data_IF_194121043302
#
_entry.id   IF_194121043302
#
_cell.length_a   1.000
_cell.length_b   1.000
_cell.length_c   1.000
_cell.angle_alpha   90.00
_cell.angle_beta   90.00
_cell.angle_gamma   90.00
#
_symmetry.space_group_name_H-M   'P 1'
#
loop_
_entity.id
_entity.type
_entity.pdbx_description
1 polymer ?
#
# COMPACT_ATOMS: atom_id res chain seq x y z
N UNK A 1 -11.66 22.23 21.04
CA UNK A 1 -11.53 21.97 22.69
C UNK A 1 -10.16 23.22 22.54
N UNK A 2 -11.13 24.24 23.20
CA UNK A 2 -9.95 25.23 22.95
C UNK A 2 -8.54 24.86 24.19
N UNK A 3 -7.50 25.80 24.18
CA UNK A 3 -6.30 25.51 25.49
C UNK A 3 -6.97 25.82 26.53
N UNK A 4 -8.24 27.42 27.21
CA UNK A 4 -8.49 27.36 28.27
C UNK A 4 -9.62 26.20 28.37
N UNK A 5 -10.95 25.70 27.62
CA UNK A 5 -11.30 24.85 28.19
C UNK A 5 -10.31 23.31 28.49
N UNK A 6 -9.70 22.87 28.27
CA UNK A 6 -8.30 21.96 28.52
C UNK A 6 -7.94 22.35 29.91
N UNK A 7 -7.74 23.91 30.35
CA UNK A 7 -7.19 24.60 31.60
C UNK A 7 -8.32 24.30 32.64
N UNK A 8 -9.64 25.20 32.41
CA UNK A 8 -10.89 25.18 33.05
C UNK A 8 -10.73 23.30 33.57
N UNK A 9 -11.05 22.25 32.94
CA UNK A 9 -11.54 20.42 32.98
C UNK A 9 -10.17 20.77 34.29
N UNK A 10 -8.87 20.34 34.12
CA UNK A 10 -7.51 20.14 34.80
C UNK A 10 -7.96 20.96 35.68
N UNK A 11 -7.94 21.94 36.42
CA UNK A 11 -8.16 22.95 37.57
C UNK A 11 -9.56 22.70 38.02
N UNK A 12 -10.54 22.34 37.41
CA UNK A 12 -11.80 21.34 38.05
C UNK A 12 -11.10 20.84 39.02
N UNK A 13 -10.07 19.50 38.23
CA UNK A 13 -10.52 18.24 38.76
C UNK A 13 -9.33 18.26 39.95
N UNK A 14 -8.58 18.89 40.08
CA UNK A 14 -7.43 19.42 40.89
C UNK A 14 -8.10 20.02 42.41
N UNK A 15 -8.95 20.93 42.41
CA UNK A 15 -10.51 21.63 43.26
C UNK A 15 -11.17 20.44 43.82
N UNK A 16 -11.83 19.44 42.62
CA UNK A 16 -12.34 18.60 43.28
C UNK A 16 -11.62 17.63 43.83
N UNK A 17 -10.04 16.88 43.52
CA UNK A 17 -9.47 15.80 44.27
C UNK A 17 -9.01 16.58 45.76
N UNK A 18 -8.58 17.81 45.54
CA UNK A 18 -7.54 18.58 46.74
C UNK A 18 -9.07 18.78 48.18
N UNK A 19 -10.47 18.99 47.64
CA UNK A 19 -11.19 19.20 48.11
C UNK A 19 -11.83 17.77 49.58
N UNK A 20 -11.94 16.81 48.40
CA UNK A 20 -11.82 15.27 48.57
C UNK A 20 -10.60 14.84 50.14
N UNK A 21 -9.49 15.62 49.74
CA UNK A 21 -8.51 15.05 50.45
C UNK A 21 -8.43 15.95 51.62
N UNK A 22 -8.72 17.09 51.53
CA UNK A 22 -8.27 18.31 53.00
C UNK A 22 -9.61 17.75 53.86
N UNK A 23 -10.79 17.00 53.28
CA UNK A 23 -12.17 17.23 54.33
C UNK A 23 -11.75 15.82 55.05
N UNK A 24 -11.34 14.84 53.75
CA UNK A 24 -11.18 13.44 54.99
C UNK A 24 -9.79 14.11 56.18
N UNK A 25 -8.71 15.04 56.04
CA UNK A 25 -7.98 15.10 56.45
C UNK A 25 -8.05 15.61 57.86
N UNK A 26 -8.72 16.89 57.39
CA UNK A 26 -9.10 18.14 58.55
C UNK A 26 -10.75 18.09 58.99
N UNK A 27 -11.54 17.22 58.85
CA UNK A 27 -13.28 17.14 59.50
C UNK A 27 -13.52 18.04 59.79
N UNK A 28 -12.49 18.61 60.98
CA UNK A 28 -12.69 19.94 62.00
C UNK A 28 -12.81 21.11 61.20
N UNK A 29 -11.87 21.41 60.16
CA UNK A 29 -12.16 22.78 59.48
C UNK A 29 -13.35 22.96 58.64
N UNK A 30 -13.84 24.27 59.30
CA UNK A 30 -14.91 25.22 58.58
C UNK A 30 -14.75 24.94 57.34
N UNK A 31 -16.08 23.89 56.44
CA UNK A 31 -16.55 24.27 55.00
C UNK A 31 -16.17 25.27 54.20
N UNK A 32 -17.06 26.26 54.75
CA UNK A 32 -16.65 27.44 53.86
C UNK A 32 -15.39 28.35 53.76
N UNK A 33 -14.69 28.30 54.79
CA UNK A 33 -13.13 28.94 54.81
C UNK A 33 -12.15 27.86 53.93
N UNK A 34 -12.51 26.51 53.86
CA UNK A 34 -11.42 25.35 52.66
C UNK A 34 -12.15 25.55 51.52
N UNK A 35 -13.41 25.81 51.04
CA UNK A 35 -14.13 25.60 49.77
C UNK A 35 -13.54 27.34 49.37
N UNK A 36 -13.35 28.22 49.84
CA UNK A 36 -12.99 29.83 49.57
C UNK A 36 -11.02 29.40 49.37
N UNK A 37 -10.65 28.95 50.10
CA UNK A 37 -8.77 28.77 49.75
C UNK A 37 -9.03 27.96 48.84
N UNK A 38 -9.83 26.99 48.50
CA UNK A 38 -9.23 25.74 47.41
C UNK A 38 -9.84 27.27 45.85
N UNK A 39 -10.78 27.89 46.18
CA UNK A 39 -11.12 28.63 44.71
C UNK A 39 -10.44 29.47 44.53
N UNK A 40 -9.95 29.97 45.69
CA UNK A 40 -8.31 30.99 46.00
C UNK A 40 -7.37 30.50 44.44
N UNK A 41 -6.64 29.45 45.52
CA UNK A 41 -5.75 28.64 45.05
C UNK A 41 -5.58 28.37 43.47
N UNK A 42 -7.09 27.74 43.01
CA UNK A 42 -7.39 27.36 41.67
C UNK A 42 -7.76 28.03 40.35
N UNK A 43 -8.23 29.51 41.11
CA UNK A 43 -8.57 30.89 40.28
C UNK A 43 -6.40 31.15 40.40
N UNK A 44 -6.15 31.45 41.12
CA UNK A 44 -4.55 31.41 40.90
C UNK A 44 -3.91 30.90 39.95
N UNK A 45 -3.91 29.28 40.36
CA UNK A 45 -3.22 28.53 39.16
C UNK A 45 -3.93 28.93 37.43
N UNK A 46 -5.03 28.82 37.74
CA UNK A 46 -5.86 28.84 36.24
C UNK A 46 -5.14 30.23 35.56
N UNK A 47 -5.30 31.01 36.48
CA UNK A 47 -4.29 32.34 35.61
C UNK A 47 -3.02 32.19 35.11
N UNK A 48 -2.12 32.00 36.08
CA UNK A 48 -0.95 31.35 35.63
C UNK A 48 -0.59 30.26 34.74
N UNK A 49 -1.66 29.25 34.61
CA UNK A 49 -1.16 28.41 33.16
C UNK A 49 -1.80 29.03 32.13
N UNK A 50 -2.85 29.94 32.12
CA UNK A 50 -3.18 30.67 31.17
C UNK A 50 -2.65 32.02 30.97
N UNK A 51 -2.07 32.61 31.51
CA UNK A 51 -0.59 33.44 31.46
C UNK A 51 -0.13 32.89 30.82
N UNK A 52 0.93 31.51 30.98
CA UNK A 52 1.78 30.97 30.29
C UNK A 52 1.80 30.18 28.62
N UNK A 53 0.35 30.52 28.48
CA UNK A 53 -0.18 29.91 27.08
C UNK A 53 0.69 29.92 25.69
N UNK A 54 0.94 31.47 25.88
CA UNK A 54 1.71 31.81 24.91
C UNK A 54 3.22 31.52 25.15
N UNK A 55 3.88 31.19 26.08
CA UNK A 55 4.96 30.48 25.80
C UNK A 55 5.45 28.97 25.48
N UNK A 56 3.97 28.65 26.21
CA UNK A 56 4.05 27.12 25.96
C UNK A 56 3.65 26.86 24.42
N UNK A 57 2.77 27.92 23.89
CA UNK A 57 2.59 27.66 22.42
C UNK A 57 3.75 28.35 21.54
N UNK A 58 4.48 28.93 21.85
CA UNK A 58 6.11 29.20 21.48
C UNK A 58 6.90 28.03 21.52
N UNK A 59 7.11 27.53 22.48
CA UNK A 59 7.56 26.53 22.58
C UNK A 59 7.35 25.24 22.01
N UNK A 60 6.33 24.69 21.82
CA UNK A 60 5.12 23.75 20.49
C UNK A 60 5.20 24.19 19.36
N UNK A 61 5.88 25.65 18.97
CA UNK A 61 5.82 25.73 17.61
C UNK A 61 7.17 25.81 17.34
N UNK A 62 7.93 25.84 18.06
CA UNK A 62 9.54 25.66 17.60
C UNK A 62 10.14 24.38 17.84
N UNK A 63 9.53 22.95 17.87
CA UNK A 63 9.36 22.03 17.66
C UNK A 63 8.17 21.07 16.72
N UNK A 64 7.92 21.73 16.02
CA UNK A 64 7.52 21.70 14.94
C UNK A 64 7.88 20.41 13.70
N UNK A 65 7.93 19.41 13.31
CA UNK A 65 8.59 18.62 12.36
C UNK A 65 8.96 19.83 11.24
N UNK A 66 8.09 20.63 10.81
CA UNK A 66 8.65 21.45 9.71
C UNK A 66 9.66 22.18 10.56
N UNK A 67 10.28 22.18 11.40
CA UNK A 67 11.21 23.02 11.85
C UNK A 67 12.57 22.09 11.72
N UNK A 68 12.09 20.67 11.76
CA UNK A 68 13.63 20.20 11.22
C UNK A 68 14.39 20.29 10.32
N UNK A 69 15.55 20.11 9.59
CA UNK A 69 16.29 20.34 8.50
C UNK A 69 15.55 19.29 7.37
N UNK A 70 15.79 19.41 5.96
CA UNK A 70 15.14 18.55 5.31
C UNK A 70 15.80 17.28 5.17
N UNK A 71 16.71 17.43 5.91
CA UNK A 71 17.95 15.55 5.64
C UNK A 71 17.58 14.88 6.54
N UNK A 72 16.82 15.53 7.99
CA UNK A 72 16.39 14.47 9.22
C UNK A 72 15.03 14.51 8.50
N UNK A 73 14.10 15.32 7.86
CA UNK A 73 12.52 15.22 7.46
C UNK A 73 12.70 13.72 6.29
N UNK A 74 13.56 13.74 5.67
CA UNK A 74 13.81 12.67 4.70
C UNK A 74 13.94 10.92 5.35
N UNK A 75 15.51 11.38 6.82
CA UNK A 75 15.38 10.48 6.87
C UNK A 75 14.49 9.92 7.73
N UNK A 76 13.32 10.37 8.28
CA UNK A 76 12.45 10.26 8.97
C UNK A 76 11.15 9.71 7.96
N UNK A 77 11.09 10.15 6.46
CA UNK A 77 10.52 9.84 5.96
C UNK A 77 10.80 8.46 5.36
N UNK A 78 12.07 8.44 5.08
CA UNK A 78 12.36 7.12 4.99
C UNK A 78 11.97 5.77 5.69
N UNK A 79 12.65 5.61 7.10
CA UNK A 79 12.17 4.71 8.15
C UNK A 79 10.44 4.62 8.30
N UNK A 80 9.57 5.62 7.72
CA UNK A 80 8.11 5.26 8.12
C UNK A 80 7.84 4.78 6.67
N UNK A 81 8.11 5.50 5.55
CA UNK A 81 7.62 4.63 4.14
C UNK A 81 8.08 4.00 3.60
N UNK A 82 9.73 3.38 3.90
CA UNK A 82 10.31 2.39 2.88
C UNK A 82 9.79 1.01 3.94
N UNK A 83 8.93 -0.04 3.28
CA UNK A 83 8.73 -0.92 3.71
C UNK A 83 10.00 -1.65 4.22
N UNK A 84 9.51 -1.69 5.43
CA UNK A 84 10.71 -3.22 5.90
C UNK A 84 10.93 -4.30 5.17
N UNK A 85 11.73 -5.20 4.99
CA UNK A 85 12.02 -6.27 5.31
C UNK A 85 11.23 -7.02 3.75
N UNK A 86 11.60 -6.23 2.60
CA UNK A 86 10.78 -6.53 1.32
C UNK A 86 9.52 -7.20 1.03
N UNK A 87 8.77 -6.70 2.10
CA UNK A 87 7.43 -6.60 2.21
C UNK A 87 6.98 -4.95 1.47
N UNK A 88 6.82 -5.35 0.00
CA UNK A 88 6.24 -4.42 -0.72
C UNK A 88 4.94 -4.28 -0.30
N UNK A 89 4.53 -2.67 -0.77
CA UNK A 89 2.97 -2.13 -0.81
C UNK A 89 1.89 -3.16 -1.46
N UNK A 90 1.05 -3.51 -0.69
CA UNK A 90 -0.14 -4.62 -1.11
C UNK A 90 -1.03 -3.40 -1.69
N UNK A 91 -1.83 -3.60 -2.98
CA UNK A 91 -2.52 -2.46 -3.40
C UNK A 91 -4.12 -3.28 -3.62
N UNK A 92 -4.18 -4.67 -3.46
CA UNK A 92 -5.13 -4.95 -4.32
C UNK A 92 -5.85 -5.94 -2.70
N UNK A 93 -5.45 -5.80 -2.05
CA UNK A 93 -6.42 -6.59 -0.80
C UNK A 93 -7.99 -6.35 -0.48
N UNK A 94 -7.86 -5.16 -0.24
CA UNK A 94 -9.07 -3.98 0.12
C UNK A 94 -10.19 -3.65 -1.50
N UNK A 95 -10.31 -4.72 -2.18
CA UNK A 95 -11.18 -4.15 -3.59
C UNK A 95 -12.51 -3.47 -3.01
N UNK A 96 -13.03 -3.50 -2.07
CA UNK A 96 -14.03 -2.52 -1.49
C UNK A 96 -14.44 -1.50 -0.89
N UNK A 97 -12.85 -0.96 0.05
CA UNK A 97 -12.41 0.25 0.56
C UNK A 97 -11.67 0.84 -0.32
N UNK A 98 -11.95 1.45 -1.09
CA UNK A 98 -11.31 2.41 -2.44
C UNK A 98 -9.61 2.52 -1.97
N UNK A 99 -8.98 2.68 -3.44
CA UNK A 99 -7.71 2.42 -3.26
C UNK A 99 -6.95 3.62 -3.15
N UNK A 100 -6.94 4.12 -1.83
CA UNK A 100 -6.70 5.41 -1.28
C UNK A 100 -5.56 4.81 -0.66
N UNK A 101 -4.54 4.41 -0.73
CA UNK A 101 -3.65 3.73 -0.22
C UNK A 101 -2.63 5.06 -0.66
N UNK A 102 -2.72 5.76 0.16
CA UNK A 102 -2.01 7.13 0.46
C UNK A 102 -1.89 7.15 2.27
N UNK A 103 -0.41 7.21 2.43
CA UNK A 103 -0.45 6.82 3.82
C UNK A 103 -0.59 8.22 4.55
N UNK A 104 -1.24 8.26 5.92
CA UNK A 104 -1.73 9.46 6.32
C UNK A 104 -0.90 10.56 6.33
N UNK A 105 0.72 10.18 6.29
CA UNK A 105 1.58 11.59 6.42
C UNK A 105 1.39 12.16 4.93
N UNK A 106 1.30 12.12 4.23
CA UNK A 106 1.23 12.48 2.38
C UNK A 106 -0.07 13.16 2.52
N UNK A 107 -0.95 12.87 3.69
CA UNK A 107 -1.87 14.36 4.19
C UNK A 107 -1.84 15.08 4.67
N UNK A 108 -0.73 15.59 5.74
CA UNK A 108 -0.63 16.20 6.92
C UNK A 108 -0.33 17.96 5.91
N UNK A 109 0.11 17.72 5.15
CA UNK A 109 1.02 19.32 4.58
C UNK A 109 1.44 19.27 2.73
N UNK A 110 1.26 20.14 2.35
CA UNK A 110 1.92 20.51 0.87
C UNK A 110 3.42 20.22 0.69
N UNK A 111 4.17 20.64 1.57
CA UNK A 111 5.41 20.69 1.64
C UNK A 111 5.77 18.90 2.08
N UNK A 112 5.10 18.26 3.32
CA UNK A 112 5.52 16.85 3.86
C UNK A 112 5.13 16.30 2.68
N UNK A 113 4.15 16.02 1.52
CA UNK A 113 3.60 15.40 0.76
C UNK A 113 4.76 15.29 -0.70
N UNK A 114 5.18 16.54 -0.72
CA UNK A 114 6.42 16.91 -1.81
C UNK A 114 7.86 15.97 -1.23
N UNK A 115 7.67 16.35 -0.15
CA UNK A 115 9.36 15.72 0.36
C UNK A 115 8.77 14.11 0.33
N UNK A 116 8.08 13.48 1.04
CA UNK A 116 7.63 11.82 1.00
C UNK A 116 6.86 11.35 -0.28
N UNK A 117 6.16 12.08 -1.21
CA UNK A 117 5.70 11.22 -2.16
C UNK A 117 7.30 10.58 -3.31
N UNK A 118 8.60 11.24 -3.55
CA UNK A 118 9.19 10.72 -3.89
C UNK A 118 10.31 9.54 -3.30
N UNK A 119 9.87 9.20 -2.02
CA UNK A 119 10.25 8.47 -1.17
C UNK A 119 9.41 7.30 -1.52
N UNK A 120 8.19 7.33 -1.18
CA UNK A 120 6.99 6.50 -0.86
C UNK A 120 7.24 5.91 -2.43
N UNK A 121 7.17 6.51 -3.32
CA UNK A 121 6.97 5.74 -4.88
C UNK A 121 8.37 5.49 -5.64
N UNK A 122 9.75 5.95 -4.99
CA UNK A 122 10.51 5.49 -5.47
C UNK A 122 11.53 4.77 -4.99
N UNK A 123 11.41 3.92 -3.49
CA UNK A 123 11.65 2.73 -2.62
C UNK A 123 11.10 2.09 -2.25
N UNK A 124 10.00 1.63 -2.95
CA UNK A 124 9.09 0.57 -2.48
C UNK A 124 8.87 0.00 -3.82
N UNK A 125 8.85 -1.21 -3.96
CA UNK A 125 7.64 -2.20 -4.38
C UNK A 125 6.62 -2.16 -3.92
N UNK A 126 5.31 -1.97 -5.18
CA UNK A 126 3.90 -2.16 -5.25
C UNK A 126 3.58 -3.75 -5.58
N UNK A 127 2.61 -4.06 -4.66
CA UNK A 127 2.41 -5.63 -5.24
C UNK A 127 0.84 -5.39 -5.51
N UNK A 128 0.53 -5.89 -6.70
CA UNK A 128 -0.72 -6.01 -7.05
C UNK A 128 -1.18 -7.43 -7.69
N UNK A 129 -2.34 -8.10 -6.94
CA UNK A 129 -3.03 -9.33 -7.15
C UNK A 129 -3.35 -9.16 -8.65
N UNK A 130 -3.36 -10.25 -9.28
CA UNK A 130 -3.77 -10.42 -10.58
C UNK A 130 -4.46 -11.72 -10.61
N UNK A 131 -5.84 -12.18 -10.16
CA UNK A 131 -6.57 -13.09 -10.06
C UNK A 131 -6.90 -13.58 -11.50
N UNK A 132 -6.45 -14.97 -11.71
CA UNK A 132 -6.72 -15.52 -13.30
C UNK A 132 -7.41 -16.54 -12.69
N UNK A 133 -8.35 -16.83 -12.31
CA UNK A 133 -8.91 -18.04 -11.91
C UNK A 133 -9.93 -18.42 -12.50
N UNK A 134 -10.55 -19.28 -13.48
CA UNK A 134 -11.68 -19.63 -13.92
C UNK A 134 -12.23 -19.57 -13.16
N UNK A 135 -13.61 -19.00 -13.47
CA UNK A 135 -14.94 -19.12 -12.85
C UNK A 135 -15.39 -20.52 -13.09
N UNK A 136 -16.05 -21.27 -12.82
CA UNK A 136 -16.37 -22.28 -13.31
C UNK A 136 -17.91 -22.60 -14.11
N UNK A 137 -18.33 -21.13 -13.97
CA UNK A 137 -19.63 -20.73 -14.91
C UNK A 137 -19.51 -19.96 -15.94
N UNK A 138 -18.48 -19.92 -16.97
CA UNK A 138 -18.03 -19.67 -18.01
C UNK A 138 -17.71 -20.22 -19.19
N UNK A 139 -18.58 -19.86 -19.89
CA UNK A 139 -18.56 -20.60 -21.63
C UNK A 139 -17.30 -19.89 -22.37
N UNK A 140 -15.91 -20.39 -21.84
CA UNK A 140 -14.62 -20.59 -22.81
C UNK A 140 -13.68 -19.47 -22.99
N UNK A 141 -12.70 -20.17 -23.82
CA UNK A 141 -11.42 -18.84 -23.54
C UNK A 141 -11.11 -17.41 -23.85
N UNK A 142 -12.06 -16.84 -24.51
CA UNK A 142 -12.04 -15.74 -24.39
C UNK A 142 -12.21 -14.59 -23.22
N UNK A 143 -12.41 -15.22 -22.24
CA UNK A 143 -12.45 -14.64 -20.81
C UNK A 143 -11.37 -14.08 -20.26
N UNK A 144 -10.10 -15.11 -20.23
CA UNK A 144 -8.93 -14.74 -19.94
C UNK A 144 -8.47 -12.96 -20.12
N UNK A 145 -8.60 -12.83 -21.13
CA UNK A 145 -8.00 -11.19 -21.77
C UNK A 145 -8.66 -10.10 -21.14
N UNK A 146 -10.21 -10.57 -21.19
CA UNK A 146 -11.12 -9.71 -20.54
C UNK A 146 -10.99 -9.17 -18.88
N UNK A 147 -10.50 -10.74 -18.37
CA UNK A 147 -10.32 -10.84 -16.86
C UNK A 147 -9.24 -9.92 -16.69
N UNK A 148 -7.77 -10.34 -16.96
CA UNK A 148 -6.56 -9.31 -17.12
C UNK A 148 -6.74 -8.23 -16.82
N UNK A 149 -7.65 -7.38 -18.30
CA UNK A 149 -8.07 -5.94 -18.29
C UNK A 149 -8.53 -5.33 -17.10
N UNK A 150 -9.73 -6.47 -16.64
CA UNK A 150 -10.67 -5.90 -15.52
C UNK A 150 -9.85 -5.99 -14.26
N UNK A 151 -9.04 -7.11 -14.00
CA UNK A 151 -8.43 -6.89 -13.01
C UNK A 151 -6.82 -5.94 -12.42
N UNK A 152 -6.40 -5.63 -13.76
CA UNK A 152 -5.56 -4.49 -13.85
C UNK A 152 -6.19 -3.18 -13.96
N UNK A 153 -7.56 -3.00 -14.13
CA UNK A 153 -8.29 -1.69 -13.96
C UNK A 153 -8.04 -0.75 -13.18
N UNK A 154 -8.05 -1.04 -11.48
CA UNK A 154 -7.72 -0.45 -10.35
C UNK A 154 -6.51 -0.05 -10.79
N UNK A 155 -5.45 -0.80 -11.24
CA UNK A 155 -4.11 -0.19 -11.36
C UNK A 155 -3.84 0.77 -12.45
N UNK A 156 -4.46 0.96 -13.55
CA UNK A 156 -4.71 1.76 -14.45
C UNK A 156 -5.12 3.13 -13.38
N UNK A 157 -6.13 3.11 -12.89
CA UNK A 157 -6.83 4.01 -12.26
C UNK A 157 -5.97 4.84 -11.26
N UNK A 158 -4.82 3.62 -9.99
CA UNK A 158 -3.99 4.17 -9.56
C UNK A 158 -2.95 4.85 -10.05
N UNK A 159 -1.99 4.23 -11.44
CA UNK A 159 -1.34 4.75 -11.78
C UNK A 159 -1.55 6.61 -12.43
N UNK A 160 -2.77 6.52 -12.69
CA UNK A 160 -3.79 7.47 -13.18
C UNK A 160 -4.00 9.21 -12.31
N UNK A 161 -4.38 8.48 -11.34
CA UNK A 161 -4.57 8.93 -10.25
C UNK A 161 -3.16 9.90 -9.32
N UNK A 162 -1.92 9.01 -9.33
CA UNK A 162 -0.50 9.34 -8.91
C UNK A 162 -0.13 10.33 -9.78
N UNK A 163 -0.28 10.48 -11.30
CA UNK A 163 -0.53 11.33 -12.49
C UNK A 163 1.16 11.38 -12.69
N UNK A 164 1.45 12.76 -12.56
CA UNK A 164 3.01 13.07 -12.76
C UNK A 164 3.99 12.56 -11.84
N UNK A 165 3.44 11.81 -11.09
CA UNK A 165 4.51 11.12 -10.10
C UNK A 165 4.52 9.56 -10.70
N UNK A 166 4.06 8.74 -11.61
CA UNK A 166 4.03 7.40 -12.02
C UNK A 166 5.21 7.45 -12.22
N UNK A 167 6.40 8.05 -13.27
CA UNK A 167 7.41 7.94 -13.76
C UNK A 167 8.93 7.38 -12.07
N UNK A 168 7.60 8.14 -11.18
CA UNK A 168 9.08 7.96 -10.08
C UNK A 168 8.69 6.54 -9.27
N UNK A 169 8.03 5.85 -9.74
CA UNK A 169 7.40 4.32 -9.29
C UNK A 169 8.48 3.57 -9.94
N UNK A 170 9.31 2.85 -8.60
CA UNK A 170 10.54 2.20 -8.61
C UNK A 170 10.26 0.61 -9.39
N UNK A 171 9.48 -0.14 -8.41
CA UNK A 171 8.71 -1.21 -9.15
C UNK A 171 7.39 -1.57 -8.52
N UNK A 172 7.12 -1.91 -9.67
CA UNK A 172 5.21 -3.04 -9.63
C UNK A 172 5.37 -4.22 -10.02
N UNK A 173 5.06 -4.99 -9.13
CA UNK A 173 5.35 -6.13 -9.07
C UNK A 173 3.96 -7.16 -8.82
N UNK A 174 3.83 -7.73 -10.62
CA UNK A 174 2.12 -7.83 -10.92
C UNK A 174 2.42 -9.50 -10.40
N UNK A 175 1.37 -10.02 -9.33
CA UNK A 175 1.17 -11.24 -8.50
C UNK A 175 0.14 -11.95 -9.21
N UNK A 176 0.64 -12.59 -10.41
CA UNK A 176 -0.28 -13.75 -11.13
C UNK A 176 -0.57 -14.55 -9.98
N UNK A 177 -1.49 -14.79 -9.64
CA UNK A 177 -2.09 -16.36 -8.60
C UNK A 177 -2.53 -17.13 -9.84
N UNK A 178 -1.65 -18.06 -9.56
CA UNK A 178 -1.71 -19.49 -10.47
C UNK A 178 -1.89 -20.79 -10.02
N UNK A 179 -3.28 -21.44 -10.46
CA UNK A 179 -3.04 -22.84 -10.06
C UNK A 179 -2.61 -24.07 -10.77
N UNK A 180 -2.40 -23.30 -12.24
CA UNK A 180 -1.50 -23.91 -13.16
C UNK A 180 -0.32 -23.61 -13.13
N UNK A 181 0.56 -24.69 -13.90
CA UNK A 181 1.95 -24.42 -14.43
C UNK A 181 2.11 -22.90 -15.06
N UNK A 182 3.16 -22.31 -15.20
CA UNK A 182 3.62 -21.12 -15.56
C UNK A 182 3.16 -21.13 -16.66
N UNK A 183 3.77 -21.65 -17.65
CA UNK A 183 3.76 -22.24 -19.32
C UNK A 183 2.40 -22.18 -19.42
N UNK A 184 1.37 -22.95 -18.89
CA UNK A 184 -0.04 -23.33 -19.83
C UNK A 184 -0.62 -21.70 -19.16
N UNK A 185 0.04 -20.92 -18.06
CA UNK A 185 -1.22 -19.96 -18.05
C UNK A 185 -1.02 -18.87 -19.03
N UNK A 186 0.96 -18.55 -19.42
CA UNK A 186 1.64 -17.79 -20.04
C UNK A 186 0.76 -18.04 -21.50
N UNK A 187 0.48 -19.03 -22.37
CA UNK A 187 0.02 -19.88 -23.37
C UNK A 187 -1.20 -19.36 -23.17
N UNK A 188 -1.84 -19.39 -22.40
CA UNK A 188 -3.58 -19.13 -22.55
C UNK A 188 -3.46 -17.66 -22.43
N UNK A 189 -2.57 -17.12 -21.65
CA UNK A 189 -2.64 -14.92 -21.74
C UNK A 189 -2.59 -14.99 -23.28
N UNK A 190 -1.15 -15.47 -23.94
CA UNK A 190 -0.89 -15.07 -25.31
C UNK A 190 -1.74 -15.48 -26.32
N UNK A 191 -2.26 -16.89 -26.16
CA UNK A 191 -3.69 -16.85 -27.06
C UNK A 191 -4.65 -16.47 -27.19
N UNK A 192 -5.32 -15.75 -26.23
CA UNK A 192 -6.16 -15.11 -26.04
C UNK A 192 -6.05 -13.54 -26.58
N UNK A 193 -4.71 -13.03 -26.83
CA UNK A 193 -4.36 -11.61 -27.29
C UNK A 193 -4.98 -12.09 -28.70
N UNK A 194 -5.31 -10.90 -29.43
CA UNK A 194 -5.70 -10.66 -30.62
C UNK A 194 -4.21 -10.93 -31.51
N UNK A 195 -4.13 -12.53 -31.73
CA UNK A 195 -2.33 -12.64 -32.24
C UNK A 195 -1.54 -11.41 -33.31
N UNK A 196 -2.28 -11.50 -33.97
CA UNK A 196 -1.39 -9.87 -34.96
C UNK A 196 -1.08 -8.64 -34.90
N UNK A 197 -1.71 -8.31 -33.62
CA UNK A 197 -2.24 -6.96 -33.20
C UNK A 197 -0.74 -6.74 -32.39
N UNK A 198 -0.44 -7.50 -31.28
CA UNK A 198 1.00 -7.39 -30.89
C UNK A 198 2.28 -8.07 -31.55
N UNK A 199 2.29 -8.47 -32.56
CA UNK A 199 3.41 -8.62 -33.73
C UNK A 199 4.18 -7.26 -33.35
N UNK A 200 5.91 -8.16 -32.81
CA UNK A 200 6.92 -7.02 -32.66
C UNK A 200 7.32 -6.57 -31.38
N UNK A 201 6.24 -6.85 -30.45
CA UNK A 201 6.16 -6.79 -28.91
C UNK A 201 6.97 -7.66 -28.43
N UNK A 202 7.81 -7.55 -27.10
CA UNK A 202 8.48 -8.83 -26.32
C UNK A 202 7.36 -9.47 -25.70
N UNK A 203 7.84 -10.37 -25.06
CA UNK A 203 6.64 -11.10 -24.45
C UNK A 203 6.14 -10.63 -22.86
N UNK A 204 6.92 -9.52 -22.69
CA UNK A 204 6.96 -9.10 -21.25
C UNK A 204 6.21 -7.63 -21.78
N UNK A 205 6.24 -6.71 -23.12
CA UNK A 205 5.13 -5.97 -23.27
C UNK A 205 4.13 -6.46 -23.62
N UNK A 206 3.42 -7.76 -24.57
CA UNK A 206 2.65 -8.47 -24.76
C UNK A 206 1.52 -8.52 -23.40
N UNK A 207 2.23 -9.00 -22.46
CA UNK A 207 1.23 -9.06 -20.75
C UNK A 207 1.10 -7.48 -20.68
N UNK A 208 1.75 -6.97 -20.82
CA UNK A 208 0.72 -5.54 -20.27
C UNK A 208 0.12 -4.57 -20.81
N UNK A 209 0.48 -4.63 -22.57
CA UNK A 209 -0.44 -4.52 -23.05
C UNK A 209 -1.98 -5.14 -23.04
N UNK A 210 -1.87 -6.08 -22.67
CA UNK A 210 -3.14 -7.18 -22.79
C UNK A 210 -3.80 -6.79 -21.23
N UNK A 211 -3.38 -6.46 -19.80
CA UNK A 211 -3.37 -5.68 -18.74
C UNK A 211 -3.78 -4.09 -18.78
N UNK A 212 -3.29 -3.72 -20.31
CA UNK A 212 -4.01 -2.64 -20.55
C UNK A 212 -2.41 -1.33 -19.75
N UNK A 213 -1.45 -1.93 -19.31
CA UNK A 213 -0.64 -1.07 -18.51
C UNK A 213 0.14 -0.39 -19.14
N UNK A 214 0.34 -1.10 -21.07
CA UNK A 214 1.70 -0.43 -21.49
C UNK A 214 0.99 1.16 -22.06
N UNK A 215 2.44 2.08 -22.09
CA UNK A 215 2.14 3.26 -22.49
C UNK A 215 1.44 3.95 -20.80
N UNK A 216 0.56 3.96 -19.86
CA UNK A 216 0.33 4.47 -18.93
C UNK A 216 1.72 5.62 -17.96
N UNK A 217 2.58 5.48 -18.81
CA UNK A 217 3.37 6.81 -18.65
C UNK A 217 4.67 6.12 -17.47
N UNK A 218 4.45 4.94 -16.78
CA UNK A 218 5.34 4.17 -16.31
C UNK A 218 6.21 2.89 -17.43
N UNK A 219 7.53 3.15 -17.17
CA UNK A 219 8.74 2.54 -17.82
C UNK A 219 8.19 0.80 -17.53
N UNK A 220 8.29 0.15 -18.90
CA UNK A 220 8.19 -1.08 -19.00
C UNK A 220 9.06 -1.91 -17.75
N UNK A 221 10.50 -1.58 -17.46
CA UNK A 221 10.77 -2.09 -16.79
C UNK A 221 10.73 -2.44 -15.48
N UNK A 222 10.41 -0.78 -14.65
CA UNK A 222 9.51 -1.35 -13.61
C UNK A 222 8.45 -2.48 -12.96
N UNK A 223 7.50 -3.09 -14.39
CA UNK A 223 6.88 -4.01 -14.09
C UNK A 223 7.68 -5.27 -13.57
N UNK A 224 7.12 -5.81 -12.82
CA UNK A 224 7.49 -7.49 -12.68
C UNK A 224 6.35 -8.07 -12.61
N UNK A 225 6.50 -9.64 -13.00
CA UNK A 225 5.25 -10.32 -13.10
C UNK A 225 6.15 -11.72 -12.82
N UNK A 226 5.35 -11.49 -11.13
CA UNK A 226 5.79 -13.09 -10.51
C UNK A 226 4.70 -13.98 -10.76
N UNK A 227 4.62 -15.07 -10.83
CA UNK A 227 3.86 -16.19 -10.72
C UNK A 227 4.31 -16.65 -9.18
N UNK A 228 2.51 -16.22 -7.82
CA UNK A 228 2.50 -17.25 -6.66
C UNK A 228 1.69 -18.56 -7.04
N UNK A 229 2.57 -19.11 -6.19
CA UNK A 229 1.82 -20.45 -5.67
C UNK A 229 1.10 -20.84 -4.56
N UNK A 230 -0.47 -21.02 -4.70
CA UNK A 230 -0.59 -21.17 -3.04
C UNK A 230 -0.63 -22.63 -2.54
N UNK A 231 0.69 -22.65 -1.87
CA UNK A 231 0.38 -24.62 -0.69
C UNK A 231 -0.34 -24.04 -0.18
N UNK A 232 -1.27 -25.09 0.36
CA UNK A 232 -2.51 -24.95 0.98
C UNK A 232 -2.24 -24.87 2.75
N UNK A 233 -1.07 -24.56 2.98
CA UNK A 233 -0.66 -24.59 4.02
C UNK A 233 0.61 -23.05 4.71
N UNK A 234 0.00 -22.13 3.58
CA UNK A 234 0.30 -20.44 4.20
C UNK A 234 2.21 -20.22 3.95
N UNK A 235 2.48 -20.61 2.91
CA UNK A 235 3.94 -20.05 2.35
C UNK A 235 3.55 -20.11 0.78
N UNK A 236 3.65 -19.01 1.09
CA UNK A 236 3.60 -18.30 -0.74
C UNK A 236 4.69 -18.04 -1.20
N UNK A 237 5.42 -18.82 -1.98
CA UNK A 237 6.50 -18.83 -2.49
C UNK A 237 6.49 -18.21 -4.10
N UNK A 238 6.57 -16.84 -4.54
CA UNK A 238 6.74 -15.95 -5.28
C UNK A 238 7.84 -16.20 -6.39
N UNK A 239 7.82 -16.52 -7.79
CA UNK A 239 9.03 -16.34 -8.48
C UNK A 239 8.92 -15.73 -9.95
N UNK A 240 9.76 -15.75 -10.56
CA UNK A 240 9.87 -14.73 -11.63
C UNK A 240 8.88 -15.48 -12.64
N UNK A 241 7.93 -14.99 -13.32
CA UNK A 241 6.98 -15.54 -13.48
C UNK A 241 7.35 -16.18 -15.30
N UNK A 242 8.01 -15.62 -15.60
CA UNK A 242 8.81 -16.31 -17.27
C UNK A 242 10.14 -17.11 -16.75
N UNK A 243 10.76 -16.54 -15.79
CA UNK A 243 11.89 -17.69 -15.76
C UNK A 243 11.03 -19.49 -15.17
N UNK A 244 9.69 -19.34 -14.58
CA UNK A 244 8.74 -19.80 -13.93
C UNK A 244 8.18 -20.86 -15.33
N UNK A 245 8.24 -20.11 -16.10
CA UNK A 245 7.49 -20.51 -17.60
C UNK A 245 8.56 -20.90 -18.35
N UNK A 246 9.78 -20.97 -18.16
CA UNK A 246 11.04 -21.24 -19.15
C UNK A 246 11.29 -20.44 -20.76
N UNK A 247 11.32 -18.99 -20.11
CA UNK A 247 10.87 -18.49 -21.32
C UNK A 247 11.64 -16.78 -20.99
N UNK A 248 11.84 -16.32 -22.24
CA UNK A 248 12.86 -14.84 -21.77
C UNK A 248 11.83 -13.94 -21.93
N UNK A 249 11.48 -13.06 -20.86
CA UNK A 249 10.38 -12.18 -21.16
C UNK A 249 10.46 -11.11 -22.24
N UNK A 250 12.00 -10.98 -22.77
CA UNK A 250 12.64 -10.05 -23.95
C UNK A 250 12.26 -10.89 -25.27
N UNK A 251 12.10 -11.62 -25.24
CA UNK A 251 12.32 -12.56 -26.20
C UNK A 251 10.43 -12.12 -27.32
N UNK A 252 10.63 -12.04 -28.57
CA UNK A 252 10.02 -11.36 -29.69
C UNK A 252 8.32 -12.27 -29.44
N UNK A 253 7.09 -11.90 -29.44
CA UNK A 253 6.06 -12.37 -29.50
C UNK A 253 6.04 -12.64 -31.18
N UNK A 254 5.40 -14.13 -31.33
CA UNK A 254 5.84 -14.87 -32.55
C UNK A 254 4.72 -16.07 -32.65
N UNK A 255 4.34 -16.43 -33.69
CA UNK A 255 3.44 -17.62 -33.98
C UNK A 255 4.51 -18.90 -33.40
N UNK A 256 5.74 -19.01 -33.90
CA UNK A 256 6.62 -19.94 -33.94
C UNK A 256 6.71 -19.61 -32.44
N UNK A 257 7.12 -18.84 -31.87
CA UNK A 257 6.96 -18.81 -30.39
C UNK A 257 5.71 -19.44 -29.40
N UNK A 258 4.55 -19.38 -29.96
CA UNK A 258 3.50 -19.26 -29.60
C UNK A 258 3.45 -21.66 -29.90
N UNK A 259 3.75 -21.91 -31.37
CA UNK A 259 4.24 -23.24 -31.40
C UNK A 259 4.93 -23.82 -30.53
N UNK A 260 5.64 -23.44 -30.11
CA UNK A 260 6.60 -23.93 -28.88
C UNK A 260 6.04 -24.19 -27.92
N UNK A 261 5.37 -23.05 -27.43
CA UNK A 261 5.10 -22.90 -25.73
C UNK A 261 3.62 -24.20 -26.27
N UNK A 262 3.15 -24.23 -26.96
CA UNK A 262 2.04 -25.25 -27.17
C UNK A 262 2.59 -26.69 -26.98
N UNK A 263 3.53 -26.77 -27.61
CA UNK A 263 4.35 -28.44 -28.04
C UNK A 263 4.95 -28.67 -26.69
N UNK A 264 5.66 -28.07 -25.87
CA UNK A 264 5.74 -27.90 -24.05
C UNK A 264 4.89 -28.22 -23.22
N UNK A 265 3.61 -27.62 -23.05
CA UNK A 265 2.77 -27.73 -22.78
C UNK A 265 2.11 -29.01 -23.30
N UNK A 266 1.93 -29.74 -24.30
CA UNK A 266 1.44 -30.87 -24.48
C UNK A 266 2.42 -32.06 -23.59
N UNK A 267 3.33 -31.96 -24.25
CA UNK A 267 4.30 -32.83 -23.24
C UNK A 267 4.49 -33.12 -22.03
N UNK A 268 4.09 -31.73 -21.55
CA UNK A 268 3.70 -32.24 -20.17
C UNK A 268 2.76 -32.77 -19.39
N UNK A 269 1.46 -32.77 -20.01
CA UNK A 269 0.19 -32.78 -20.24
C UNK A 269 0.36 -34.52 -20.45
N UNK A 270 0.88 -35.35 -21.43
CA UNK A 270 1.31 -36.11 -21.30
C UNK A 270 2.01 -36.93 -20.33
N UNK A 271 3.15 -36.27 -19.84
CA UNK A 271 4.13 -36.54 -18.31
C UNK A 271 3.11 -36.94 -17.54
N UNK A 272 2.23 -35.81 -17.23
CA UNK A 272 1.30 -35.93 -15.89
C UNK A 272 0.17 -36.94 -16.22
N UNK A 273 -0.58 -37.08 -16.92
CA UNK A 273 -1.02 -38.17 -17.41
C UNK A 273 -0.73 -40.11 -17.25
N UNK A 274 0.66 -40.47 -17.74
CA UNK A 274 1.12 -41.30 -17.37
C UNK A 274 1.60 -41.84 -15.94
N UNK A 275 1.47 -40.48 -14.82
CA UNK A 275 1.94 -40.69 -13.28
C UNK A 275 0.63 -41.43 -13.28
N UNK A 276 -0.91 -40.80 -13.41
CA UNK A 276 -2.02 -41.40 -13.10
C UNK A 276 -2.37 -43.01 -13.50
N UNK A 277 -1.44 -43.08 -14.55
CA UNK A 277 -1.61 -44.99 -15.00
C UNK A 277 -0.93 -46.10 -14.54
N UNK A 278 -0.64 -45.35 -12.86
CA UNK A 278 0.25 -46.51 -12.05
C UNK A 278 -0.63 -46.53 -10.58
#
# INVERSE_FOLDING_TARGET
MSFEDGVDRVTKRIRDIAALQLREEFPYMKTASLEKLLDDSVAHLHRDIVRQGPEMQKTLARTSFMSLSPELRNSIYELVLSGQDDMGIDLGEDSKARPSYQPALLRVSRQGHGDASSILYGCNTFKYPIDLWPHRDDDGMNVLAKRLKHSSEHLVQWLQRIGSRSPMVETIELQLWCEYHPNFVLEEILSSGRGPLNSGLTIHQTILQLCGLLGTGVAVEVFKVKATESYGMGREESKDFYEAAGVDGSELFTEEFLGRLKAVNEAKLEETHSQWDI
#
